data_IF_012783696080
#
_entry.id   IF_012783696080
#
_cell.length_a   1.000
_cell.length_b   1.000
_cell.length_c   1.000
_cell.angle_alpha   90.00
_cell.angle_beta   90.00
_cell.angle_gamma   90.00
#
_symmetry.space_group_name_H-M   'P 1'
#
loop_
_entity.id
_entity.type
_entity.pdbx_description
1 polymer ?
#
# COMPACT_ATOMS: atom_id res chain seq x y z
N UNK A 1 17.83 16.05 -9.21
CA UNK A 1 16.79 15.69 -8.07
C UNK A 1 16.21 14.29 -8.68
N UNK A 2 15.24 14.75 -9.22
CA UNK A 2 14.35 13.27 -9.84
C UNK A 2 15.09 12.20 -10.70
N UNK A 3 15.93 12.83 -11.87
CA UNK A 3 16.65 11.67 -12.64
C UNK A 3 17.16 10.68 -11.67
N UNK A 4 17.87 10.52 -10.49
CA UNK A 4 18.35 9.63 -9.39
C UNK A 4 17.44 9.18 -8.88
N UNK A 5 16.01 9.05 -8.59
CA UNK A 5 15.33 8.51 -7.89
C UNK A 5 15.03 7.75 -8.90
N UNK A 6 14.58 8.37 -10.52
CA UNK A 6 13.85 7.48 -11.64
C UNK A 6 15.17 6.49 -12.08
N UNK A 7 15.83 6.31 -11.77
CA UNK A 7 17.35 5.53 -12.66
C UNK A 7 17.56 4.48 -11.25
N UNK A 8 16.90 4.73 -9.61
CA UNK A 8 17.48 3.67 -9.07
C UNK A 8 15.62 3.10 -9.12
N UNK A 9 14.86 3.29 -9.32
CA UNK A 9 13.42 2.98 -9.62
C UNK A 9 13.46 1.66 -10.57
N UNK A 10 13.65 2.60 -11.84
CA UNK A 10 14.29 1.50 -13.09
C UNK A 10 15.01 0.75 -12.47
N UNK A 11 16.05 0.54 -12.34
CA UNK A 11 17.25 -0.78 -11.60
C UNK A 11 16.52 -1.63 -10.17
N UNK A 12 15.94 -1.17 -9.53
CA UNK A 12 14.86 -1.27 -8.36
C UNK A 12 13.81 -2.77 -8.84
N UNK A 13 13.11 -2.38 -10.03
CA UNK A 13 11.84 -2.69 -10.51
C UNK A 13 11.71 -3.40 -11.53
N UNK A 14 13.03 -3.49 -12.73
CA UNK A 14 13.66 -4.20 -13.56
C UNK A 14 12.40 -4.45 -14.86
N UNK A 15 12.07 -5.44 -15.71
CA UNK A 15 11.09 -5.38 -16.60
C UNK A 15 9.89 -6.37 -16.62
N UNK A 16 10.10 -7.04 -15.20
CA UNK A 16 9.42 -7.65 -14.17
C UNK A 16 7.91 -7.05 -14.15
N UNK A 17 6.69 -7.27 -14.08
CA UNK A 17 6.03 -6.98 -13.38
C UNK A 17 5.69 -7.05 -12.19
N UNK A 18 5.32 -6.05 -11.74
CA UNK A 18 5.48 -5.71 -10.14
C UNK A 18 3.75 -5.43 -9.32
N UNK A 19 3.37 -5.34 -8.81
CA UNK A 19 2.49 -4.86 -7.29
C UNK A 19 3.02 -4.31 -6.17
N UNK A 20 3.10 -2.95 -5.89
CA UNK A 20 3.48 -2.59 -4.93
C UNK A 20 2.11 -2.20 -4.36
N UNK A 21 2.08 -2.08 -2.93
CA UNK A 21 0.98 -1.71 -1.94
C UNK A 21 1.05 -0.18 -1.01
N UNK A 22 1.27 0.73 -1.07
CA UNK A 22 1.43 1.58 -0.29
C UNK A 22 0.61 2.20 0.66
N UNK A 23 0.79 2.11 1.74
CA UNK A 23 -0.06 2.17 3.23
C UNK A 23 0.70 3.31 3.75
N UNK A 24 -0.14 3.78 5.28
CA UNK A 24 0.14 4.70 5.93
C UNK A 24 -0.86 5.52 5.97
N UNK A 25 -0.75 6.15 7.44
CA UNK A 25 -2.16 6.82 8.46
C UNK A 25 -2.30 8.36 7.06
N UNK A 26 -3.77 8.16 7.39
CA UNK A 26 -4.54 9.89 6.42
C UNK A 26 -3.05 11.07 6.60
N UNK A 27 -3.12 11.78 5.66
CA UNK A 27 -1.80 13.19 5.93
C UNK A 27 -0.49 12.89 5.50
N UNK A 28 -0.25 11.58 5.71
CA UNK A 28 1.16 10.66 5.98
C UNK A 28 2.24 10.98 4.59
N UNK A 29 1.66 11.75 3.87
CA UNK A 29 2.32 11.94 2.08
C UNK A 29 2.72 11.00 1.36
N UNK A 30 1.87 9.84 1.45
CA UNK A 30 1.71 8.79 0.31
C UNK A 30 1.26 9.54 -0.82
N UNK A 31 0.00 10.11 -1.24
CA UNK A 31 -0.24 11.10 -2.90
C UNK A 31 1.19 11.87 -2.74
N UNK A 32 1.17 12.71 -2.11
CA UNK A 32 3.00 13.55 -2.14
C UNK A 32 4.04 12.74 -2.77
N UNK A 33 4.49 11.67 -2.57
CA UNK A 33 5.61 10.56 -2.91
C UNK A 33 5.05 9.90 -4.46
N UNK A 34 4.19 9.49 -4.34
CA UNK A 34 3.30 9.26 -6.04
C UNK A 34 3.80 10.40 -7.03
N UNK A 35 3.46 11.66 -6.77
CA UNK A 35 3.63 13.15 -7.77
C UNK A 35 4.82 13.28 -7.84
N UNK A 36 5.59 13.58 -6.87
CA UNK A 36 6.85 14.30 -6.90
C UNK A 36 7.41 12.85 -7.55
N UNK A 37 7.69 12.11 -7.60
CA UNK A 37 8.55 10.92 -8.62
C UNK A 37 7.67 10.79 -9.84
N UNK A 38 7.11 11.47 -10.38
CA UNK A 38 6.20 11.70 -11.42
C UNK A 38 6.50 10.16 -12.19
N UNK A 39 6.19 8.68 -11.35
CA UNK A 39 5.73 8.04 -11.79
C UNK A 39 4.58 7.71 -12.19
N UNK A 40 4.26 7.92 -13.79
CA UNK A 40 3.39 8.14 -14.43
C UNK A 40 2.08 8.79 -14.87
N UNK A 41 0.93 8.58 -15.29
CA UNK A 41 0.10 8.98 -15.43
C UNK A 41 -0.79 8.35 -14.48
N UNK A 42 -1.67 9.01 -13.26
CA UNK A 42 -2.81 8.58 -12.57
C UNK A 42 -3.36 7.86 -13.41
N UNK A 43 -3.84 6.57 -13.32
CA UNK A 43 -4.36 5.69 -14.34
C UNK A 43 -5.88 6.00 -13.80
N UNK A 44 -6.17 5.53 -12.49
CA UNK A 44 -7.96 5.91 -12.05
C UNK A 44 -7.76 6.30 -10.67
N UNK A 45 -8.55 7.08 -9.90
CA UNK A 45 -8.94 6.67 -8.46
C UNK A 45 -10.50 5.47 -8.19
N UNK A 46 -10.21 4.79 -7.74
CA UNK A 46 -11.78 4.23 -7.22
C UNK A 46 -12.17 4.83 -6.29
N UNK A 47 -13.36 5.74 -6.42
CA UNK A 47 -14.16 6.13 -5.02
C UNK A 47 -15.21 4.83 -4.48
N UNK A 48 -14.18 4.08 -3.45
CA UNK A 48 -15.58 3.29 -2.73
C UNK A 48 -15.61 4.16 -1.34
N UNK A 49 -17.18 3.56 -0.89
CA UNK A 49 -17.57 4.22 0.50
C UNK A 49 -17.00 4.06 1.36
N UNK A 50 -16.20 5.41 2.07
CA UNK A 50 -15.69 5.48 3.28
C UNK A 50 -13.97 5.17 3.06
N UNK A 51 -12.79 4.75 2.37
CA UNK A 51 -12.18 5.28 1.63
C UNK A 51 -11.11 5.19 0.60
N UNK A 52 -10.53 5.84 0.69
CA UNK A 52 -9.68 6.42 -0.97
C UNK A 52 -8.67 5.56 -1.07
N UNK A 53 -8.86 5.04 -2.56
CA UNK A 53 -8.17 3.93 -3.30
C UNK A 53 -7.67 4.33 -4.39
N UNK A 54 -5.75 4.72 -4.87
CA UNK A 54 -5.17 5.30 -5.91
C UNK A 54 -4.53 4.05 -6.65
N UNK A 55 -4.33 4.30 -7.65
CA UNK A 55 -3.68 3.24 -8.82
C UNK A 55 -3.58 3.62 -9.89
N UNK A 56 -2.18 3.46 -9.27
CA UNK A 56 -1.04 4.27 -10.62
C UNK A 56 0.01 2.95 -11.10
N UNK A 57 0.29 3.62 -12.24
CA UNK A 57 0.81 2.53 -12.98
C UNK A 57 2.09 3.50 -13.48
N UNK A 58 3.50 2.96 -13.66
CA UNK A 58 4.52 3.13 -14.15
C UNK A 58 5.19 2.16 -14.44
N UNK A 59 5.37 1.95 -15.68
CA UNK A 59 6.46 0.91 -16.53
C UNK A 59 5.32 -0.59 -16.48
N UNK A 60 6.23 -1.43 -16.17
CA UNK A 60 6.02 -2.80 -15.81
C UNK A 60 5.53 -2.73 -13.52
N UNK A 61 5.43 -1.73 -13.20
CA UNK A 61 5.25 -1.56 -11.38
C UNK A 61 3.78 -0.83 -11.71
N UNK A 62 3.24 -1.68 -10.79
CA UNK A 62 1.62 -1.00 -10.66
C UNK A 62 1.48 -0.99 -8.97
N UNK A 63 1.43 0.61 -8.75
CA UNK A 63 0.97 0.92 -7.30
C UNK A 63 -0.22 0.77 -6.64
N UNK A 64 -0.87 -0.08 -6.12
CA UNK A 64 -2.11 1.06 -5.26
C UNK A 64 -1.56 1.12 -3.99
N UNK A 65 -2.28 2.66 -3.87
CA UNK A 65 -1.76 3.61 -2.98
C UNK A 65 -3.09 3.56 -1.89
N UNK A 66 -3.34 3.11 -0.34
CA UNK A 66 -4.37 2.95 0.18
C UNK A 66 -4.37 3.67 1.34
N UNK A 67 -5.39 4.95 1.94
CA UNK A 67 -5.01 5.56 3.28
C UNK A 67 -5.71 4.78 4.33
N UNK A 68 -5.08 4.37 5.46
CA UNK A 68 -5.92 3.81 6.53
C UNK A 68 -5.86 4.05 7.77
N UNK A 69 -5.85 5.48 7.73
CA UNK A 69 -6.02 6.17 8.80
C UNK A 69 -7.93 6.57 8.73
N UNK A 70 -8.63 7.22 9.97
CA UNK A 70 -9.76 7.08 10.29
C UNK A 70 -10.86 5.61 10.12
N UNK A 71 -12.13 6.40 10.34
CA UNK A 71 -13.13 5.01 10.69
C UNK A 71 -13.62 4.19 9.26
N UNK A 72 -12.62 4.34 8.47
CA UNK A 72 -12.60 3.49 7.15
C UNK A 72 -11.38 2.43 7.23
N UNK A 73 -10.65 1.81 8.44
CA UNK A 73 -9.87 1.12 8.56
C UNK A 73 -10.74 -0.27 9.23
N UNK A 74 -11.39 0.09 9.36
CA UNK A 74 -12.54 -1.03 10.24
C UNK A 74 -13.38 -1.56 8.83
N UNK A 75 -13.82 -0.54 7.70
CA UNK A 75 -14.59 -0.94 6.46
C UNK A 75 -13.87 -1.62 5.44
N UNK A 76 -12.46 -1.25 5.25
CA UNK A 76 -11.56 -1.79 4.32
C UNK A 76 -10.92 -2.96 4.62
N UNK A 77 -11.49 -3.87 6.26
CA UNK A 77 -11.43 -5.31 6.47
C UNK A 77 -11.59 -6.53 5.54
N UNK A 78 -12.87 -6.51 5.07
CA UNK A 78 -13.52 -7.21 4.21
C UNK A 78 -12.41 -7.39 2.76
N UNK A 79 -12.11 -6.07 2.55
CA UNK A 79 -11.84 -5.98 1.34
C UNK A 79 -10.19 -6.28 1.10
N UNK A 80 -9.60 -6.44 2.03
CA UNK A 80 -7.82 -6.25 1.91
C UNK A 80 -7.06 -7.24 1.54
N UNK A 81 -7.65 -8.95 1.27
CA UNK A 81 -7.66 -9.59 0.40
C UNK A 81 -7.32 -9.58 -1.00
N UNK A 82 -8.20 -8.17 -1.65
CA UNK A 82 -8.37 -7.85 -2.77
C UNK A 82 -7.03 -7.38 -3.29
N UNK A 83 -6.31 -6.26 -2.33
CA UNK A 83 -5.74 -4.95 -2.33
C UNK A 83 -4.35 -6.07 -2.30
N UNK A 84 -4.04 -6.98 -1.76
CA UNK A 84 -2.92 -7.42 -1.10
C UNK A 84 -2.67 -8.92 -2.07
N UNK A 85 -3.42 -9.26 -2.72
CA UNK A 85 -3.31 -10.28 -3.84
C UNK A 85 -2.29 -10.25 -4.93
N UNK A 86 -1.34 -10.88 -5.02
CA UNK A 86 -0.28 -10.74 -6.12
C UNK A 86 0.53 -9.69 -5.77
N UNK A 87 0.64 -8.96 -4.15
CA UNK A 87 1.42 -7.87 -3.90
C UNK A 87 3.01 -8.51 -4.21
N UNK A 88 3.77 -8.08 -4.52
CA UNK A 88 5.00 -7.99 -4.65
C UNK A 88 5.94 -7.47 -3.68
N UNK A 89 5.44 -5.84 -3.16
CA UNK A 89 5.97 -5.01 -2.10
C UNK A 89 5.30 -4.55 -1.24
N UNK A 90 5.39 -3.83 -0.10
CA UNK A 90 4.37 -2.90 0.66
C UNK A 90 5.91 -1.77 0.90
N UNK A 91 5.14 -0.46 0.76
CA UNK A 91 5.63 0.50 1.17
C UNK A 91 4.85 0.94 2.37
N UNK A 92 5.66 1.33 3.61
CA UNK A 92 4.43 1.94 4.72
C UNK A 92 4.98 3.30 5.01
N UNK A 93 4.31 4.39 5.13
CA UNK A 93 4.71 5.60 4.70
C UNK A 93 4.43 6.07 6.09
N UNK A 94 5.41 6.99 7.08
CA UNK A 94 5.17 7.55 8.37
C UNK A 94 5.40 9.08 8.27
N UNK A 95 4.83 10.02 8.87
CA UNK A 95 4.85 11.25 8.90
C UNK A 95 5.68 11.04 10.35
N UNK A 96 7.11 11.76 10.04
CA UNK A 96 7.80 11.84 10.94
C UNK A 96 7.79 13.14 11.91
N UNK A 97 7.29 14.14 11.63
CA UNK A 97 6.61 15.27 12.35
C UNK A 97 5.58 14.91 13.08
N UNK A 98 4.69 13.94 12.85
CA UNK A 98 3.65 13.49 13.82
C UNK A 98 3.47 12.95 14.90
N UNK A 99 4.62 13.36 16.13
CA UNK A 99 5.01 12.57 17.00
C UNK A 99 3.67 11.59 17.85
N UNK A 100 2.45 12.58 17.78
CA UNK A 100 1.68 11.99 18.74
C UNK A 100 0.85 10.93 17.92
N UNK A 101 0.25 10.75 16.68
CA UNK A 101 0.11 9.20 15.74
C UNK A 101 1.03 8.36 15.57
N UNK A 102 2.25 8.27 15.95
CA UNK A 102 3.03 7.35 16.11
C UNK A 102 3.04 6.32 16.13
N UNK A 103 2.55 6.52 17.84
CA UNK A 103 1.68 4.92 18.16
C UNK A 103 0.66 4.46 17.58
N UNK A 104 -0.41 5.30 17.27
CA UNK A 104 -1.22 4.29 15.83
C UNK A 104 -0.67 3.97 14.39
N UNK A 105 0.09 4.95 14.16
CA UNK A 105 0.94 3.81 13.07
C UNK A 105 1.64 3.16 13.18
N UNK A 106 2.33 2.68 14.05
CA UNK A 106 2.88 1.14 14.52
C UNK A 106 1.37 0.39 15.27
N UNK A 107 0.34 0.58 15.81
CA UNK A 107 -0.52 -0.26 15.48
C UNK A 107 -0.80 -0.42 14.32
N UNK A 108 -1.60 0.28 13.38
CA UNK A 108 -2.01 -0.29 11.88
C UNK A 108 -0.88 -0.38 11.45
N UNK A 109 0.64 -0.59 11.50
CA UNK A 109 1.09 -1.21 10.89
C UNK A 109 1.13 -2.60 10.76
N UNK A 110 1.14 -2.85 12.30
CA UNK A 110 1.27 -4.43 12.98
C UNK A 110 -0.05 -5.10 12.30
N UNK A 111 -1.50 -4.20 12.65
CA UNK A 111 -2.28 -4.94 12.01
C UNK A 111 -2.10 -5.12 10.72
N UNK A 112 -1.96 -4.70 10.03
CA UNK A 112 -1.76 -4.75 8.43
C UNK A 112 -0.57 -5.82 8.28
N UNK A 113 0.52 -5.21 8.98
CA UNK A 113 1.69 -6.45 8.52
C UNK A 113 0.78 -8.15 8.77
N UNK A 114 0.31 -8.44 10.24
CA UNK A 114 -0.12 -9.38 10.51
C UNK A 114 -1.27 -10.02 9.07
N UNK A 115 -1.89 -8.85 8.80
CA UNK A 115 -2.77 -9.79 7.91
C UNK A 115 -2.48 -9.66 6.41
N UNK A 116 -1.43 -9.15 6.46
CA UNK A 116 -1.16 -8.83 4.76
C UNK A 116 -0.29 -10.79 4.95
N UNK A 117 0.20 -11.05 5.67
CA UNK A 117 0.82 -12.49 5.78
C UNK A 117 -0.61 -13.16 5.87
N UNK A 118 -1.66 -12.95 6.13
CA UNK A 118 -2.95 -13.91 6.31
C UNK A 118 -3.21 -13.95 4.97
N UNK A 119 -3.44 -12.96 4.14
CA UNK A 119 -4.15 -12.99 2.79
C UNK A 119 -3.39 -13.33 2.16
N UNK A 120 -1.75 -13.47 2.56
CA UNK A 120 -1.30 -14.54 1.10
C UNK A 120 -0.77 -15.97 1.85
N UNK A 121 -1.13 -16.42 2.62
CA UNK A 121 -1.24 -17.92 3.49
C UNK A 121 -2.64 -18.72 3.08
N UNK A 122 -3.19 -18.00 2.85
CA UNK A 122 -4.96 -18.39 2.54
C UNK A 122 -4.74 -18.53 0.84
N UNK A 123 -4.19 -18.02 0.24
CA UNK A 123 -3.36 -18.36 -1.07
C UNK A 123 -3.08 -19.31 -1.74
N UNK A 124 -2.54 -19.81 -0.60
CA UNK A 124 -0.92 -21.05 -0.71
C UNK A 124 -2.09 -22.11 -0.33
N UNK A 125 -3.56 -22.46 0.10
CA UNK A 125 -4.07 -23.47 0.36
C UNK A 125 -3.92 -23.91 2.07
N UNK A 126 -3.17 -23.23 2.68
CA UNK A 126 -3.18 -23.47 4.00
C UNK A 126 -4.08 -22.80 5.20
N UNK A 127 -5.69 -22.58 4.37
CA UNK A 127 -6.70 -21.65 5.32
C UNK A 127 -6.99 -22.52 6.29
N UNK A 128 -6.99 -24.00 5.99
CA UNK A 128 -7.85 -24.71 7.35
C UNK A 128 -7.20 -24.79 8.47
N UNK A 129 -5.91 -24.57 8.72
CA UNK A 129 -5.56 -25.20 10.16
C UNK A 129 -5.11 -24.00 11.53
N UNK A 130 -6.23 -22.78 10.52
CA UNK A 130 -6.10 -21.44 11.91
C UNK A 130 -7.62 -21.20 11.69
N UNK A 131 -8.64 -22.06 12.72
CA UNK A 131 -9.61 -22.08 12.79
C UNK A 131 -9.98 -22.37 14.64
N UNK A 132 -10.23 -22.29 15.64
CA UNK A 132 -11.03 -22.74 16.42
C UNK A 132 -12.03 -22.20 16.57
#
# INVERSE_FOLDING_TARGET
>A
MGQAFRKLFDTLFGNTEMRVVMLGLDAAGKTTILYKLHIGEVLSTVPTIGFNVEKVQYKNVVFIVLDVGGQGAHKLRPLWRHFFHDTDGLIYVVDSLDRERIGQAKEEFSDHHQRSINAQQCHLGVCEQIGH
#
